data_IF_756065990127
#
_entry.id   IF_756065990127
#
_cell.length_a   1.000
_cell.length_b   1.000
_cell.length_c   1.000
_cell.angle_alpha   90.00
_cell.angle_beta   90.00
_cell.angle_gamma   90.00
#
_symmetry.space_group_name_H-M   'P 1'
#
loop_
_entity.id
_entity.type
_entity.pdbx_description
1 polymer ?
#
# COMPACT_ATOMS: atom_id res chain seq x y z
N UNK A 1 -4.72 0.76 -18.65
CA UNK A 1 -5.09 2.10 -18.90
C UNK A 1 -4.17 2.60 -20.01
N UNK A 2 -5.15 3.30 -20.49
CA UNK A 2 -4.42 4.46 -21.56
C UNK A 2 -3.68 4.93 -21.08
N UNK A 3 -2.72 5.11 -21.76
CA UNK A 3 -1.21 4.92 -21.34
C UNK A 3 -0.71 6.44 -21.17
N UNK A 4 -0.07 7.31 -20.13
CA UNK A 4 0.29 8.64 -20.31
C UNK A 4 1.51 8.24 -20.70
N UNK A 5 1.78 8.96 -21.61
CA UNK A 5 3.57 8.90 -21.89
C UNK A 5 4.43 9.20 -20.75
N UNK A 6 5.29 8.52 -20.95
CA UNK A 6 6.58 8.74 -20.11
C UNK A 6 6.48 10.17 -19.50
N UNK A 7 7.07 11.15 -20.42
CA UNK A 7 7.36 12.36 -20.29
C UNK A 7 6.15 13.08 -19.52
N UNK A 8 5.03 12.94 -19.34
CA UNK A 8 3.43 13.22 -18.54
C UNK A 8 3.35 12.41 -16.98
N UNK A 9 4.30 11.36 -16.64
CA UNK A 9 4.43 10.70 -15.96
C UNK A 9 5.53 11.30 -15.22
N UNK A 10 6.22 11.60 -15.76
CA UNK A 10 7.19 12.46 -15.39
C UNK A 10 7.01 13.80 -14.31
N UNK A 11 6.49 14.94 -15.29
CA UNK A 11 5.27 16.06 -15.50
C UNK A 11 4.66 15.64 -14.20
N UNK A 12 4.18 14.80 -13.85
CA UNK A 12 2.71 14.78 -12.74
C UNK A 12 3.69 14.76 -11.54
N UNK A 13 4.77 14.22 -11.49
CA UNK A 13 5.45 14.00 -10.37
C UNK A 13 6.22 15.22 -10.13
N UNK A 14 7.17 16.20 -10.88
CA UNK A 14 7.27 17.29 -10.83
C UNK A 14 6.37 17.79 -10.45
N UNK A 15 4.71 17.95 -10.75
CA UNK A 15 3.85 19.03 -10.56
C UNK A 15 3.80 18.98 -9.41
N UNK A 16 3.63 17.80 -8.68
CA UNK A 16 3.00 17.39 -7.71
C UNK A 16 4.19 17.60 -6.36
N UNK A 17 5.85 17.34 -6.75
CA UNK A 17 7.12 18.24 -5.74
C UNK A 17 6.88 19.72 -6.15
N UNK A 18 6.25 20.79 -7.23
CA UNK A 18 6.25 21.94 -6.70
C UNK A 18 4.72 21.96 -6.04
N UNK A 19 3.81 21.63 -5.76
CA UNK A 19 2.44 21.61 -5.06
C UNK A 19 2.69 21.05 -3.76
N UNK A 20 3.64 20.35 -3.47
CA UNK A 20 3.96 20.23 -1.80
C UNK A 20 5.13 21.03 -1.60
N UNK A 21 5.71 22.16 -2.65
CA UNK A 21 6.50 22.86 -2.11
C UNK A 21 7.54 22.88 -0.49
N UNK A 22 8.00 21.78 -0.02
CA UNK A 22 9.17 20.98 0.93
C UNK A 22 7.93 20.84 1.82
N UNK A 23 6.93 21.15 2.38
CA UNK A 23 5.89 20.84 3.15
C UNK A 23 5.82 19.29 3.20
N UNK A 24 6.18 18.14 2.84
CA UNK A 24 5.93 16.69 2.88
C UNK A 24 4.66 16.41 3.52
N UNK A 25 3.84 16.80 2.59
CA UNK A 25 2.05 16.69 2.44
C UNK A 25 1.46 15.87 1.96
N UNK A 26 2.17 15.60 0.87
CA UNK A 26 2.05 14.78 -0.72
C UNK A 26 3.80 13.97 -0.33
N UNK A 27 3.90 12.82 0.52
CA UNK A 27 4.92 12.20 1.15
C UNK A 27 5.05 11.32 -0.01
N UNK A 28 4.55 10.55 -0.61
CA UNK A 28 4.98 9.50 -1.54
C UNK A 28 4.43 9.66 -3.12
N UNK A 29 5.23 9.26 -4.07
CA UNK A 29 4.68 8.31 -5.20
C UNK A 29 4.96 7.46 -5.48
N UNK A 30 3.58 6.65 -5.96
CA UNK A 30 4.19 5.28 -6.29
C UNK A 30 3.89 4.41 -7.84
N UNK A 31 5.20 4.04 -8.12
CA UNK A 31 5.19 3.66 -9.07
C UNK A 31 5.59 1.90 -9.63
N UNK A 32 5.82 1.51 -10.77
CA UNK A 32 5.91 0.07 -10.89
C UNK A 32 7.26 -0.02 -11.70
N UNK A 33 7.88 -1.44 -11.56
CA UNK A 33 8.65 -1.95 -12.26
C UNK A 33 8.74 -2.73 -13.65
N UNK A 34 7.74 -3.33 -14.09
CA UNK A 34 7.37 -4.73 -14.45
C UNK A 34 7.23 -4.40 -16.56
N UNK A 35 7.25 -3.24 -16.82
CA UNK A 35 8.29 -2.85 -17.99
C UNK A 35 8.85 -2.03 -18.50
N UNK A 36 10.01 -2.62 -19.23
CA UNK A 36 11.36 -1.37 -19.43
C UNK A 36 10.93 0.02 -19.04
N UNK A 37 9.68 0.55 -19.76
CA UNK A 37 9.10 2.25 -19.81
C UNK A 37 9.02 1.97 -17.82
N UNK A 38 8.58 1.51 -17.11
CA UNK A 38 8.23 1.96 -15.99
C UNK A 38 9.56 1.94 -15.16
N UNK A 39 10.87 0.61 -15.68
CA UNK A 39 12.29 0.85 -15.13
C UNK A 39 12.92 2.33 -15.25
N UNK A 40 12.42 2.73 -16.71
CA UNK A 40 13.30 3.84 -16.62
C UNK A 40 12.47 5.10 -16.48
N UNK A 41 11.49 5.25 -16.43
CA UNK A 41 10.60 6.77 -15.39
C UNK A 41 10.85 6.18 -14.12
N UNK A 42 11.01 5.45 -13.38
CA UNK A 42 11.17 5.20 -11.99
C UNK A 42 13.06 5.79 -12.15
N UNK A 43 14.27 5.45 -12.81
CA UNK A 43 15.00 6.17 -13.22
C UNK A 43 15.27 7.21 -13.09
N UNK A 44 14.36 8.51 -13.94
CA UNK A 44 14.29 9.62 -13.92
C UNK A 44 13.50 10.25 -13.00
N UNK A 45 12.92 9.27 -12.19
CA UNK A 45 12.32 10.18 -11.35
C UNK A 45 13.41 10.14 -9.78
N UNK A 46 14.25 8.56 -9.93
CA UNK A 46 15.25 8.74 -8.85
C UNK A 46 16.22 10.40 -9.57
N UNK A 47 16.67 10.13 -10.64
CA UNK A 47 17.56 11.19 -10.78
C UNK A 47 17.32 12.46 -10.35
N UNK A 48 15.90 12.96 -10.14
CA UNK A 48 15.39 14.48 -9.45
C UNK A 48 15.79 14.80 -8.02
N UNK A 49 16.01 13.58 -7.20
CA UNK A 49 16.51 13.79 -6.04
C UNK A 49 15.66 14.41 -5.02
N UNK A 50 14.46 14.38 -5.46
CA UNK A 50 13.25 15.41 -4.61
C UNK A 50 13.49 14.79 -3.44
N UNK A 51 12.97 15.57 -2.18
CA UNK A 51 12.81 14.91 -0.62
C UNK A 51 11.57 14.61 -0.70
N UNK A 52 10.53 15.49 -1.18
CA UNK A 52 9.14 15.17 -1.07
C UNK A 52 8.76 15.44 -2.72
N UNK A 53 7.58 14.55 -3.25
CA UNK A 53 7.52 13.64 -2.85
C UNK A 53 8.41 12.28 -2.85
N UNK A 54 8.72 11.51 -1.69
CA UNK A 54 8.99 10.15 -2.18
C UNK A 54 8.93 9.59 -3.27
N UNK A 55 9.88 8.47 -3.98
CA UNK A 55 9.72 8.02 -5.12
C UNK A 55 9.75 6.44 -4.14
N UNK A 56 8.59 5.66 -4.06
CA UNK A 56 8.33 4.44 -3.67
C UNK A 56 8.18 3.40 -4.91
N UNK A 57 7.73 2.47 -4.64
CA UNK A 57 7.49 1.09 -5.70
C UNK A 57 6.43 0.23 -5.60
N UNK A 58 6.03 -0.30 -6.34
CA UNK A 58 4.60 -1.22 -5.83
C UNK A 58 5.51 -2.80 -6.53
N UNK A 59 5.43 -3.85 -5.97
CA UNK A 59 5.35 -5.23 -6.70
C UNK A 59 4.89 -6.22 -6.02
N UNK A 60 4.63 -7.25 -6.44
CA UNK A 60 4.40 -8.46 -6.14
C UNK A 60 5.71 -9.37 -4.43
N UNK A 61 4.48 -9.64 -3.87
CA UNK A 61 5.36 -10.64 -2.51
C UNK A 61 6.38 -12.00 -2.95
N UNK A 62 7.10 -11.39 -3.53
CA UNK A 62 8.01 -12.52 -4.08
C UNK A 62 9.27 -11.62 -3.61
N UNK A 63 10.60 -12.59 -3.63
CA UNK A 63 11.84 -12.11 -3.26
C UNK A 63 12.86 -12.01 -4.30
N UNK A 64 12.35 -12.52 -5.37
CA UNK A 64 12.79 -11.83 -7.18
C UNK A 64 12.69 -10.73 -7.20
N UNK A 65 10.98 -9.86 -7.33
CA UNK A 65 10.67 -8.89 -7.23
C UNK A 65 11.59 -7.84 -6.30
N UNK A 66 11.74 -8.38 -5.83
CA UNK A 66 12.63 -7.26 -4.55
C UNK A 66 13.88 -7.59 -5.31
N UNK A 67 14.53 -8.33 -5.40
CA UNK A 67 16.45 -8.22 -5.87
C UNK A 67 16.26 -7.64 -7.10
N UNK A 68 14.73 -7.81 -8.09
CA UNK A 68 15.02 -6.63 -9.30
C UNK A 68 14.51 -5.33 -8.78
N UNK A 69 14.12 -5.19 -7.64
CA UNK A 69 13.45 -3.41 -7.94
C UNK A 69 15.32 -3.27 -6.99
N UNK A 70 15.52 -3.67 -6.07
CA UNK A 70 17.10 -3.14 -5.43
C UNK A 70 18.03 -3.33 -6.80
N UNK A 71 18.47 -3.77 -7.51
CA UNK A 71 18.88 -3.93 -8.58
C UNK A 71 18.52 -2.95 -9.85
N UNK A 72 17.30 -2.65 -10.25
CA UNK A 72 16.83 -1.25 -10.99
C UNK A 72 17.39 -0.09 -10.54
N UNK A 73 16.77 -0.09 -9.05
CA UNK A 73 16.54 1.62 -7.87
C UNK A 73 18.13 1.69 -7.44
N UNK A 74 19.19 0.84 -7.78
CA UNK A 74 20.48 0.87 -7.14
C UNK A 74 20.67 1.28 -5.83
N UNK A 75 19.83 0.53 -4.90
CA UNK A 75 19.74 0.75 -3.50
C UNK A 75 18.85 2.27 -3.44
N UNK A 76 18.67 3.38 -4.27
CA UNK A 76 18.28 4.41 -3.90
C UNK A 76 16.50 4.44 -3.39
N UNK A 77 15.68 3.38 -4.10
CA UNK A 77 14.24 3.11 -3.41
C UNK A 77 14.22 2.65 -2.05
N UNK A 78 13.51 3.42 -1.35
CA UNK A 78 14.12 2.97 0.28
C UNK A 78 12.28 2.43 0.86
N UNK A 79 11.36 2.56 0.03
CA UNK A 79 10.64 1.91 0.64
C UNK A 79 9.84 1.30 -0.87
N UNK A 80 8.90 0.04 -0.53
CA UNK A 80 8.20 -0.62 -1.88
C UNK A 80 6.80 -1.34 -0.96
N UNK A 81 6.02 -1.35 -1.54
CA UNK A 81 4.88 -2.00 -1.05
C UNK A 81 4.82 -3.41 -1.28
N UNK A 82 4.09 -4.35 -1.17
CA UNK A 82 4.02 -5.68 -1.70
C UNK A 82 2.65 -6.22 -0.73
N UNK A 83 2.08 -6.70 -1.84
CA UNK A 83 0.64 -7.63 -1.78
C UNK A 83 0.90 -8.60 -0.55
N UNK A 84 -0.05 -8.63 -0.01
CA UNK A 84 -0.31 -9.93 1.21
C UNK A 84 -1.89 -10.02 1.26
N UNK A 85 -2.47 -10.91 1.28
CA UNK A 85 -3.85 -11.20 0.72
C UNK A 85 -4.80 -11.50 2.38
N UNK A 86 -5.61 -10.64 2.59
CA UNK A 86 -5.89 -11.16 4.34
C UNK A 86 -7.61 -11.71 4.36
N UNK A 87 -7.73 -11.64 3.17
CA UNK A 87 -9.27 -12.45 3.51
C UNK A 87 -9.04 -14.01 3.20
N UNK A 88 -10.15 -14.79 3.65
CA UNK A 88 -10.05 -16.20 3.81
C UNK A 88 -10.04 -16.33 2.49
N UNK A 89 -11.54 -15.72 2.03
CA UNK A 89 -11.56 -15.57 0.65
C UNK A 89 -10.50 -15.80 -0.52
N UNK A 90 -9.58 -14.59 -0.57
CA UNK A 90 -8.15 -14.44 -1.29
C UNK A 90 -6.89 -15.41 -0.76
N UNK A 91 -6.83 -15.75 0.90
CA UNK A 91 -5.92 -16.57 0.51
C UNK A 91 -6.26 -18.08 0.82
N UNK A 92 -7.28 -18.91 0.65
CA UNK A 92 -7.80 -19.99 0.11
C UNK A 92 -8.51 -20.49 -1.31
N UNK A 93 -9.36 -19.22 -1.43
CA UNK A 93 -10.08 -19.58 -3.19
C UNK A 93 -9.09 -19.60 -3.95
N UNK A 94 -8.53 -17.68 -3.65
CA UNK A 94 -7.41 -17.50 -4.91
C UNK A 94 -5.90 -17.96 -4.96
N UNK A 95 -5.81 -18.00 -3.69
CA UNK A 95 -3.89 -18.10 -3.52
C UNK A 95 -4.15 -19.57 -3.60
N UNK A 96 -5.07 -20.24 -3.29
CA UNK A 96 -4.79 -22.00 -2.76
C UNK A 96 -3.90 -21.74 -1.61
N UNK A 97 -3.66 -21.43 -0.61
CA UNK A 97 -2.87 -22.04 0.46
C UNK A 97 -3.52 -22.75 1.33
N UNK A 98 -2.91 -23.57 1.55
CA UNK A 98 -4.31 -24.66 2.88
C UNK A 98 -3.96 -24.27 3.94
N UNK A 99 -3.44 -23.41 4.67
CA UNK A 99 -3.29 -22.27 6.39
C UNK A 99 -2.84 -21.04 5.69
N UNK A 100 -3.43 -20.74 6.86
CA UNK A 100 -2.69 -19.16 7.14
C UNK A 100 -1.24 -18.93 7.73
N UNK A 101 -0.84 -19.93 8.57
CA UNK A 101 0.79 -20.22 8.90
C UNK A 101 1.31 -20.43 7.28
N UNK A 102 0.82 -20.91 6.52
CA UNK A 102 1.16 -21.10 4.90
C UNK A 102 1.73 -19.71 4.46
N UNK A 103 0.51 -19.01 4.43
CA UNK A 103 0.21 -17.40 4.11
C UNK A 103 1.43 -16.60 4.83
N UNK A 104 1.48 -16.93 5.97
CA UNK A 104 2.50 -16.30 6.95
C UNK A 104 3.97 -16.79 6.28
N UNK A 105 4.58 -17.57 5.97
CA UNK A 105 5.61 -17.71 5.60
C UNK A 105 5.96 -17.76 4.04
N UNK A 106 4.88 -17.80 3.02
CA UNK A 106 4.92 -16.98 2.04
C UNK A 106 5.06 -15.47 2.29
N UNK A 107 4.77 -14.55 2.47
CA UNK A 107 4.36 -12.91 2.95
C UNK A 107 5.86 -12.81 3.53
N UNK A 108 6.00 -13.57 4.78
CA UNK A 108 7.42 -12.70 5.29
C UNK A 108 8.80 -13.29 4.70
N UNK A 109 8.98 -13.99 3.81
CA UNK A 109 9.87 -14.31 2.98
C UNK A 109 10.62 -13.18 1.98
N UNK A 110 9.72 -12.51 1.70
CA UNK A 110 9.67 -11.17 0.46
C UNK A 110 9.65 -10.03 1.23
N UNK A 111 9.14 -10.19 2.16
CA UNK A 111 9.62 -8.90 3.21
C UNK A 111 11.03 -9.21 4.21
N UNK A 112 11.30 -9.79 4.45
CA UNK A 112 12.16 -9.86 5.26
C UNK A 112 13.69 -10.12 4.04
N UNK A 113 13.15 -10.09 3.03
CA UNK A 113 14.49 -9.65 1.50
C UNK A 113 14.64 -8.41 1.43
N UNK A 114 13.02 -7.77 1.27
CA UNK A 114 13.33 -6.16 1.32
C UNK A 114 14.42 -6.11 2.30
N UNK A 115 14.42 -6.28 3.88
CA UNK A 115 15.43 -5.53 4.56
C UNK A 115 16.19 -5.71 4.45
N UNK A 116 17.19 -7.46 3.68
CA UNK A 116 18.08 -7.34 3.22
C UNK A 116 19.01 -6.46 2.31
N UNK A 117 17.61 -5.84 1.72
CA UNK A 117 18.21 -4.02 0.63
C UNK A 117 18.27 -3.15 0.97
N UNK A 118 17.80 -2.94 2.21
CA UNK A 118 17.64 -1.51 3.28
C UNK A 118 16.40 -1.16 2.48
N UNK A 119 15.28 -2.14 1.95
CA UNK A 119 14.29 -1.62 1.69
C UNK A 119 13.01 -1.71 2.60
N UNK A 120 12.15 -0.96 3.32
CA UNK A 120 11.37 -0.68 4.07
C UNK A 120 9.95 -1.45 3.43
N UNK A 121 9.14 -2.62 3.97
CA UNK A 121 8.24 -3.11 3.25
C UNK A 121 7.30 -2.75 3.91
N UNK A 122 6.62 -1.76 2.84
CA UNK A 122 4.93 -1.66 3.28
C UNK A 122 3.89 -3.34 2.93
N UNK A 123 3.17 -3.80 3.55
CA UNK A 123 2.62 -4.53 3.90
C UNK A 123 0.75 -4.28 2.93
N UNK A 124 0.60 -4.13 1.89
CA UNK A 124 -0.77 -3.98 1.13
C UNK A 124 -1.99 -5.13 2.17
N UNK A 125 -2.68 -5.00 3.04
CA UNK A 125 -3.48 -5.79 3.26
C UNK A 125 -4.53 -5.86 2.82
N UNK A 126 -4.52 -6.67 1.17
CA UNK A 126 -5.57 -6.90 0.11
C UNK A 126 -6.76 -7.51 1.07
N UNK A 127 -7.96 -7.25 0.35
CA UNK A 127 -9.13 -7.56 0.59
C UNK A 127 -10.05 -7.83 2.41
N UNK A 128 -8.86 -6.09 3.18
CA UNK A 128 -8.94 -6.06 4.86
C UNK A 128 -10.23 -5.73 5.06
N UNK A 129 -11.17 -4.92 4.40
CA UNK A 129 -12.41 -4.65 4.96
C UNK A 129 -13.43 -5.73 4.90
N UNK A 130 -12.96 -7.25 4.24
CA UNK A 130 -13.95 -8.57 4.67
C UNK A 130 -12.81 -9.77 4.83
N UNK A 131 -12.02 -9.05 5.89
CA UNK A 131 -11.25 -10.04 6.92
C UNK A 131 -11.25 -10.47 8.12
N UNK A 132 -10.93 -11.12 8.24
CA UNK A 132 -11.26 -11.86 10.32
C UNK A 132 -9.70 -11.18 11.05
N UNK A 133 -10.51 -9.90 10.94
CA UNK A 133 -9.17 -8.75 11.88
C UNK A 133 -8.54 -8.89 12.95
N UNK A 134 -9.72 -9.83 14.19
CA UNK A 134 -9.20 -10.39 15.23
C UNK A 134 -8.36 -11.53 15.26
N UNK A 135 -8.88 -12.73 14.55
CA UNK A 135 -8.45 -14.03 14.26
C UNK A 135 -7.09 -13.91 13.31
N UNK A 136 -7.07 -13.27 12.50
CA UNK A 136 -6.09 -13.00 11.18
C UNK A 136 -5.61 -12.05 11.55
N UNK A 137 -5.69 -10.81 11.15
CA UNK A 137 -5.07 -9.56 10.63
C UNK A 137 -4.43 -8.50 11.72
N UNK A 138 -4.83 -8.71 12.79
CA UNK A 138 -4.04 -8.52 14.17
C UNK A 138 -2.59 -9.31 14.37
N UNK A 139 -3.01 -10.75 14.88
CA UNK A 139 -1.72 -11.37 14.55
C UNK A 139 -0.47 -11.49 13.73
N UNK A 140 -0.79 -11.71 12.39
CA UNK A 140 -0.17 -11.06 11.09
C UNK A 140 0.82 -10.05 11.50
N UNK A 141 0.25 -8.71 11.51
CA UNK A 141 1.02 -7.59 11.64
C UNK A 141 1.79 -7.57 13.02
N UNK A 142 1.16 -8.23 13.78
CA UNK A 142 2.37 -8.36 15.14
C UNK A 142 3.46 -9.24 15.01
N UNK A 143 3.14 -10.53 14.08
CA UNK A 143 4.30 -11.16 13.88
C UNK A 143 4.94 -11.00 12.39
N UNK A 144 4.81 -9.95 11.45
CA UNK A 144 5.49 -9.47 10.69
C UNK A 144 6.42 -8.13 11.48
N UNK A 145 5.48 -7.14 12.23
CA UNK A 145 6.60 -5.70 13.50
C UNK A 145 7.61 -6.50 14.18
N UNK A 146 7.31 -7.58 14.74
CA UNK A 146 8.42 -8.72 15.54
C UNK A 146 9.67 -9.09 14.53
N UNK A 147 9.31 -9.57 13.60
CA UNK A 147 9.90 -10.21 12.46
C UNK A 147 11.15 -9.09 11.62
N UNK A 148 10.51 -7.57 11.79
CA UNK A 148 10.86 -6.53 10.99
C UNK A 148 11.60 -6.05 12.18
N UNK A 149 11.82 -5.54 13.12
CA UNK A 149 12.22 -5.01 14.36
C UNK A 149 11.34 -3.69 14.24
N UNK A 150 9.78 -3.88 13.88
CA UNK A 150 8.85 -2.60 13.94
C UNK A 150 9.12 -2.07 12.44
N UNK A 151 10.37 -2.31 11.54
CA UNK A 151 10.66 -1.39 10.65
C UNK A 151 9.19 -1.35 9.24
N UNK A 152 8.00 -2.39 9.46
CA UNK A 152 7.29 -2.42 8.13
C UNK A 152 6.47 -1.14 8.70
N UNK A 153 5.46 -0.95 7.52
CA UNK A 153 4.68 -0.41 7.62
C UNK A 153 3.36 -1.46 6.50
N UNK A 154 1.77 -1.11 6.71
CA UNK A 154 1.25 -1.67 6.67
C UNK A 154 -0.04 -0.46 5.70
N UNK A 155 -0.50 -1.00 4.72
CA UNK A 155 -1.67 -0.30 4.07
C UNK A 155 -2.78 -1.01 4.34
N UNK A 156 -4.04 -0.56 4.76
CA UNK A 156 -5.26 -1.62 4.67
C UNK A 156 -6.08 -0.77 3.35
N UNK A 157 -6.57 -1.99 2.75
CA UNK A 157 -6.81 -2.13 1.23
C UNK A 157 -8.48 -2.04 1.68
N UNK A 158 -8.37 -1.36 1.26
CA UNK A 158 -10.99 -1.48 1.07
C UNK A 158 -10.82 -2.24 -0.40
N UNK A 159 -10.23 -3.74 -0.96
CA UNK A 159 -10.49 -3.70 -1.99
C UNK A 159 -11.34 -3.65 -3.27
N UNK A 160 -12.55 -3.94 -2.75
CA UNK A 160 -13.44 -4.01 -3.34
C UNK A 160 -14.46 -2.83 -3.43
N UNK A 161 -14.20 -1.99 -2.25
CA UNK A 161 -15.02 -0.25 -2.18
C UNK A 161 -16.54 -0.81 -1.21
N UNK A 162 -15.68 -1.96 -0.34
CA UNK A 162 -16.47 -2.56 0.67
C UNK A 162 -17.08 -1.79 2.19
N UNK A 163 -16.09 -0.58 2.35
CA UNK A 163 -15.61 -0.06 3.52
C UNK A 163 -17.04 0.95 3.65
N UNK A 164 -17.33 1.30 5.31
CA UNK A 164 -18.30 2.32 5.82
C UNK A 164 -17.84 3.55 6.12
N UNK A 165 -17.98 4.62 6.15
CA UNK A 165 -17.08 5.61 6.55
C UNK A 165 -18.37 5.81 7.97
N UNK A 166 -18.96 5.31 8.16
CA UNK A 166 -20.15 4.93 9.23
C UNK A 166 -19.24 4.63 10.89
N UNK A 167 -19.27 5.42 11.97
CA UNK A 167 -18.58 4.90 13.17
C UNK A 167 -19.14 3.92 13.88
N UNK A 168 -20.44 3.61 13.43
CA UNK A 168 -21.40 2.23 13.83
C UNK A 168 -21.18 1.22 13.22
N UNK A 169 -21.00 1.01 12.10
CA UNK A 169 -20.74 -0.06 11.48
C UNK A 169 -19.70 -1.17 12.03
N UNK A 170 -19.85 -1.95 11.90
CA UNK A 170 -19.49 -3.53 12.98
C UNK A 170 -17.94 -3.75 11.82
N UNK A 171 -16.90 -4.18 12.47
CA UNK A 171 -15.87 -4.99 11.85
C UNK A 171 -16.45 -6.25 10.75
N UNK A 172 -15.80 -6.47 9.45
CA UNK A 172 -14.33 -5.66 9.16
C UNK A 172 -14.54 -4.65 8.48
N UNK A 173 -15.97 -4.32 7.49
CA UNK A 173 -15.99 -3.42 6.76
C UNK A 173 -16.39 -1.87 7.07
N UNK A 174 -16.59 -1.76 8.82
CA UNK A 174 -16.46 0.00 9.25
C UNK A 174 -15.25 0.33 9.88
N UNK A 175 -14.92 0.96 8.68
CA UNK A 175 -13.49 1.66 8.60
C UNK A 175 -13.01 2.55 9.51
N UNK A 176 -13.52 3.41 10.29
CA UNK A 176 -13.12 3.76 11.79
C UNK A 176 -12.66 2.88 12.62
N UNK A 177 -14.16 1.86 13.00
CA UNK A 177 -13.80 0.99 13.95
C UNK A 177 -12.77 -0.12 13.59
N UNK A 178 -12.12 -0.25 12.19
CA UNK A 178 -11.29 -0.99 11.74
C UNK A 178 -10.10 -0.73 11.84
N UNK A 179 -9.84 0.59 11.38
CA UNK A 179 -8.44 1.53 11.65
C UNK A 179 -7.96 1.64 13.42
N UNK A 180 -9.21 2.03 13.94
CA UNK A 180 -9.09 1.81 15.33
C UNK A 180 -8.54 0.52 15.88
N UNK A 181 -9.44 -0.15 15.54
CA UNK A 181 -8.67 -1.62 16.14
C UNK A 181 -7.52 -1.64 15.93
N UNK A 182 -6.75 -2.01 14.59
CA UNK A 182 -5.33 -1.82 14.00
C UNK A 182 -4.56 -1.24 14.43
N UNK A 183 -4.88 0.15 14.93
CA UNK A 183 -4.00 0.98 15.53
C UNK A 183 -3.51 1.04 17.11
N UNK A 184 -4.74 0.42 17.56
CA UNK A 184 -4.45 0.74 18.98
C UNK A 184 -4.07 -0.59 19.46
N UNK A 185 -4.49 -2.05 18.60
CA UNK A 185 -4.29 -3.25 19.00
C UNK A 185 -2.67 -3.54 18.83
N UNK A 186 -1.87 -2.75 17.68
CA UNK A 186 -1.17 -3.30 16.72
C UNK A 186 0.39 -1.88 17.79
N UNK A 187 0.14 -0.80 17.11
CA UNK A 187 1.11 0.20 17.41
C UNK A 187 1.37 0.36 16.09
N UNK A 188 1.01 -0.32 14.80
CA UNK A 188 1.54 -0.17 13.50
C UNK A 188 1.45 0.83 12.21
N UNK A 189 2.16 1.73 11.94
CA UNK A 189 2.26 2.81 10.84
C UNK A 189 1.09 2.31 10.14
N UNK A 190 -0.14 2.51 10.17
CA UNK A 190 -1.04 3.14 9.22
C UNK A 190 -1.65 3.50 7.92
N UNK A 191 -1.60 3.35 6.34
CA UNK A 191 -2.46 3.88 5.25
C UNK A 191 -3.46 2.76 4.91
N UNK A 192 -4.03 4.05 4.34
CA UNK A 192 -5.12 3.53 4.08
C UNK A 192 -5.37 3.41 2.04
N UNK A 193 -6.59 2.64 1.47
CA UNK A 193 -6.36 2.75 0.17
C UNK A 193 -7.78 1.87 -0.26
N UNK A 194 -8.28 2.84 -0.62
CA UNK A 194 -9.84 2.87 -0.91
C UNK A 194 -10.01 2.81 -2.77
N UNK A 195 -10.86 1.74 -3.25
CA UNK A 195 -11.43 1.70 -4.25
C UNK A 195 -13.05 2.15 -4.11
N UNK A 196 -13.59 2.52 -5.24
CA UNK A 196 -14.63 3.51 -5.27
C UNK A 196 -16.28 2.76 -5.75
N UNK A 197 -15.85 1.22 -5.72
CA UNK A 197 -17.15 0.87 -6.25
C UNK A 197 -18.69 0.75 -6.18
N UNK A 198 -18.69 1.17 -4.83
CA UNK A 198 -19.81 1.66 -3.93
C UNK A 198 -19.59 3.65 -4.33
N UNK A 199 -18.96 4.69 -4.84
CA UNK A 199 -18.77 6.02 -4.37
C UNK A 199 -18.40 6.07 -3.01
N UNK A 200 -17.91 5.57 -2.70
CA UNK A 200 -17.44 5.47 -0.81
C UNK A 200 -16.29 6.39 -0.80
N UNK A 201 -15.22 5.78 -1.56
CA UNK A 201 -13.73 5.79 -1.55
C UNK A 201 -13.55 7.08 -0.86
N UNK A 202 -13.59 8.41 -1.00
CA UNK A 202 -13.16 9.27 -0.26
C UNK A 202 -13.39 9.25 1.49
N UNK A 203 -15.04 9.37 1.15
CA UNK A 203 -15.56 9.16 2.75
C UNK A 203 -14.46 8.03 3.75
N UNK A 204 -14.14 7.21 2.94
CA UNK A 204 -13.75 6.24 4.01
C UNK A 204 -12.30 6.66 4.13
N UNK A 205 -11.31 7.03 3.31
CA UNK A 205 -10.37 7.52 3.54
C UNK A 205 -10.06 8.90 4.52
N UNK A 206 -11.10 9.62 4.36
CA UNK A 206 -11.31 10.48 5.35
C UNK A 206 -11.58 10.22 6.61
N UNK A 207 -12.55 8.93 6.98
CA UNK A 207 -12.64 8.12 8.11
C UNK A 207 -11.04 7.55 7.99
N UNK A 208 -10.75 6.94 7.51
CA UNK A 208 -9.42 6.04 7.76
C UNK A 208 -8.38 7.01 8.59
N UNK A 209 -7.81 8.40 7.81
CA UNK A 209 -7.04 9.59 8.29
C UNK A 209 -7.56 9.70 9.62
N UNK A 210 -8.89 10.01 9.88
CA UNK A 210 -9.05 10.80 11.17
C UNK A 210 -9.14 9.81 12.25
N UNK A 211 -9.01 8.41 11.81
CA UNK A 211 -9.20 7.47 13.03
C UNK A 211 -7.71 6.37 13.33
N UNK A 212 -7.03 6.73 12.15
CA UNK A 212 -5.06 6.24 13.29
C UNK A 212 -4.55 6.47 11.54
N UNK A 213 -5.23 6.59 10.76
CA UNK A 213 -4.12 6.38 9.27
C UNK A 213 -3.08 7.50 9.66
N UNK A 214 -1.86 7.13 8.91
CA UNK A 214 -1.02 8.15 9.11
C UNK A 214 -0.61 9.18 7.78
N UNK A 215 -1.85 8.24 6.56
CA UNK A 215 -1.33 8.39 5.33
C UNK A 215 -2.72 7.46 4.56
N UNK A 216 -3.41 8.52 3.53
CA UNK A 216 -3.84 7.89 3.12
C UNK A 216 -3.42 7.95 1.12
N UNK A 217 -3.44 6.70 0.74
CA UNK A 217 -3.42 6.34 -1.00
C UNK A 217 -4.41 7.27 -1.64
N UNK A 218 -3.78 7.95 -2.63
CA UNK A 218 -4.89 8.45 -3.79
C UNK A 218 -4.51 8.80 -5.29
N UNK A 219 -5.19 8.31 -6.02
CA UNK A 219 -5.11 8.10 -7.22
C UNK A 219 -5.65 9.95 -8.47
N UNK A 220 -4.40 10.42 -9.07
CA UNK A 220 -5.18 11.74 -9.90
C UNK A 220 -6.24 11.20 -10.56
N UNK A 221 -6.82 12.36 -10.25
CA UNK A 221 -8.88 12.22 -10.70
C UNK A 221 -9.43 11.19 -10.74
N UNK A 222 -8.66 10.39 -9.49
CA UNK A 222 -9.70 9.27 -9.32
C UNK A 222 -9.51 7.42 -9.72
N UNK A 223 -8.75 8.02 -10.86
CA UNK A 223 -8.37 6.54 -11.93
C UNK A 223 -7.50 5.65 -11.09
N UNK A 224 -8.39 4.40 -11.62
CA UNK A 224 -7.87 3.41 -11.10
C UNK A 224 -8.73 1.97 -11.49
N UNK A 225 -8.53 0.45 -11.08
CA UNK A 225 -9.40 -0.50 -11.09
C UNK A 225 -10.63 -0.05 -11.17
N UNK A 226 -10.78 -0.82 -11.94
CA UNK A 226 -12.93 -0.81 -12.17
C UNK A 226 -13.51 0.42 -11.97
N UNK A 227 -14.06 1.11 -10.82
CA UNK A 227 -14.78 2.74 -10.77
C UNK A 227 -13.90 3.69 -11.04
N UNK A 228 -12.71 3.35 -9.99
CA UNK A 228 -11.41 4.17 -9.49
C UNK A 228 -11.34 3.77 -8.39
N UNK A 229 -10.53 4.86 -7.49
CA UNK A 229 -9.61 5.16 -6.34
C UNK A 229 -9.97 6.22 -5.97
N UNK A 230 -9.74 6.41 -4.57
CA UNK A 230 -9.75 7.49 -4.07
C UNK A 230 -9.22 8.50 -4.58
N UNK A 231 -9.83 9.64 -5.21
CA UNK A 231 -9.67 10.83 -5.96
C UNK A 231 -8.24 11.61 -4.76
N UNK A 232 -7.49 12.30 -5.99
CA UNK A 232 -6.52 13.19 -5.38
C UNK A 232 -7.19 14.47 -5.95
N UNK A 233 -8.03 15.78 -5.35
CA UNK A 233 -8.46 17.28 -5.52
C UNK A 233 -7.26 18.02 -5.14
#
# INVERSE_FOLDING_TARGET
FPFFPNEDRLRYVDLLHQLDNGTGRIEQVETFIYHKRDGWVLDKLLERGYDFPQITTWIRANPKDVKELAALSQGRVKETGMLASSSDHHIFDKLGYKSKEEAIDKYLKPILTALEYDITPRIHLEDCTRADIRGWVIPFIRTVMEQTGGRAKFRVCDTIGWGSADPYAALPFGVPKLISTLYNETGAELEFHGHNDFGTATANSIAAWRYGCRRVNTAFGGLGERTGNTASK
#
